data_IF_360454826097
#
_entry.id   IF_360454826097
#
_cell.length_a   1.000
_cell.length_b   1.000
_cell.length_c   1.000
_cell.angle_alpha   90.00
_cell.angle_beta   90.00
_cell.angle_gamma   90.00
#
_symmetry.space_group_name_H-M   'P 1'
#
loop_
_entity.id
_entity.type
_entity.pdbx_description
1 polymer ?
#
# COMPACT_ATOMS: atom_id res chain seq x y z
N UNK A 1 -3.95 1.30 -27.65
CA UNK A 1 -5.10 1.79 -26.53
C UNK A 1 -4.12 1.01 -25.49
N UNK A 2 -4.53 2.02 -24.08
CA UNK A 2 -3.96 2.32 -22.89
C UNK A 2 -4.95 0.86 -22.53
N UNK A 3 -3.46 0.07 -21.58
CA UNK A 3 -3.85 -1.16 -20.48
C UNK A 3 -4.14 -0.49 -19.32
N UNK A 4 -5.47 -1.13 -18.63
CA UNK A 4 -5.45 -0.57 -17.07
C UNK A 4 -5.34 -1.70 -16.59
N UNK A 5 -4.44 -1.94 -15.72
CA UNK A 5 -4.89 -3.32 -14.60
C UNK A 5 -5.38 -2.68 -13.18
N UNK A 6 -6.22 -3.29 -12.07
CA UNK A 6 -6.82 -2.82 -11.27
C UNK A 6 -6.28 -4.20 -10.66
N UNK A 7 -6.54 -3.38 -8.90
CA UNK A 7 -6.20 -4.68 -8.51
C UNK A 7 -7.35 -4.10 -7.11
N UNK A 8 -8.18 -4.70 -6.00
CA UNK A 8 -8.53 -4.22 -4.75
C UNK A 8 -7.60 -4.60 -4.07
N UNK A 9 -7.12 -3.12 -2.69
CA UNK A 9 -6.30 -3.60 -1.76
C UNK A 9 -6.33 -3.41 -0.49
N UNK A 10 -5.39 -3.99 0.30
CA UNK A 10 -5.95 -3.19 1.80
C UNK A 10 -4.20 -2.69 2.55
N UNK A 11 -4.44 -1.72 3.44
CA UNK A 11 -3.04 -0.96 3.92
C UNK A 11 -3.17 -1.75 5.73
N UNK A 12 -2.24 -1.84 5.68
CA UNK A 12 -1.77 -2.49 7.26
C UNK A 12 -0.12 -1.99 7.63
N UNK A 13 -0.34 -0.94 8.74
CA UNK A 13 1.05 -0.07 9.01
C UNK A 13 1.76 -1.33 9.63
N UNK A 14 3.52 -1.18 9.79
CA UNK A 14 4.25 -2.60 9.95
C UNK A 14 5.42 -1.82 10.18
N UNK A 15 6.24 -2.44 11.29
CA UNK A 15 7.15 -2.13 11.78
C UNK A 15 8.33 -2.76 10.76
N UNK A 16 9.46 -1.71 10.66
CA UNK A 16 10.68 -2.62 10.29
C UNK A 16 11.70 -2.96 10.85
N UNK A 17 12.70 -3.18 10.27
CA UNK A 17 13.79 -4.07 10.89
C UNK A 17 14.58 -2.36 11.77
N UNK A 18 14.71 -1.62 10.94
CA UNK A 18 15.16 -0.50 11.24
C UNK A 18 14.42 0.34 12.48
N UNK A 19 13.22 -0.25 12.85
CA UNK A 19 12.26 0.02 13.74
C UNK A 19 11.75 1.51 13.17
N UNK A 20 11.72 1.59 12.05
CA UNK A 20 10.72 2.43 11.07
C UNK A 20 9.42 2.49 11.08
N UNK A 21 8.41 3.07 10.76
CA UNK A 21 6.99 2.51 10.31
C UNK A 21 6.48 2.82 9.04
N UNK A 22 6.29 1.59 8.05
CA UNK A 22 5.95 1.90 6.98
C UNK A 22 4.29 1.47 6.67
N UNK A 23 3.82 1.67 5.78
CA UNK A 23 2.04 1.14 4.91
C UNK A 23 2.65 0.53 4.40
N UNK A 24 2.13 -1.10 4.50
CA UNK A 24 2.17 -1.78 3.14
C UNK A 24 0.69 -1.91 2.48
N UNK A 25 1.16 -2.05 1.73
CA UNK A 25 -0.24 -2.00 0.90
C UNK A 25 -0.33 -3.67 0.08
N UNK A 26 -1.56 -4.63 0.54
CA UNK A 26 -1.63 -6.07 0.22
C UNK A 26 -2.95 -6.14 -1.09
N UNK A 27 -2.42 -6.82 -2.21
CA UNK A 27 -3.40 -6.66 -2.97
C UNK A 27 -4.46 -8.11 -3.08
N UNK A 28 -5.00 -7.86 -3.29
CA UNK A 28 -6.28 -9.70 -3.10
C UNK A 28 -5.99 -10.37 -3.99
N UNK A 29 -5.72 -9.79 -5.41
CA UNK A 29 -6.44 -10.66 -6.32
C UNK A 29 -4.34 -11.26 -7.29
N UNK A 30 -3.72 -10.21 -7.11
CA UNK A 30 -2.60 -9.90 -7.76
C UNK A 30 -2.76 -9.83 -9.60
N UNK A 31 -3.38 -9.03 -9.74
CA UNK A 31 -4.28 -8.78 -11.05
C UNK A 31 -3.36 -7.65 -11.67
N UNK A 32 -2.78 -6.84 -11.24
CA UNK A 32 -1.55 -6.01 -11.73
C UNK A 32 0.17 -6.63 -11.69
N UNK A 33 0.30 -7.11 -12.96
CA UNK A 33 1.50 -8.00 -13.55
C UNK A 33 2.64 -7.75 -12.53
N UNK A 34 2.59 -6.15 -12.94
CA UNK A 34 3.96 -5.39 -11.99
C UNK A 34 4.31 -5.60 -11.03
N UNK A 35 2.96 -5.68 -10.15
CA UNK A 35 3.17 -5.53 -8.31
C UNK A 35 3.16 -7.34 -7.89
N UNK A 36 2.28 -8.20 -8.99
CA UNK A 36 1.91 -9.56 -8.68
C UNK A 36 2.82 -10.31 -7.13
N UNK A 37 3.97 -10.32 -7.79
CA UNK A 37 5.42 -10.65 -7.30
C UNK A 37 6.11 -9.73 -6.11
N UNK A 38 5.48 -8.58 -5.81
CA UNK A 38 5.87 -7.89 -4.65
C UNK A 38 5.03 -7.24 -3.68
N UNK A 39 6.03 -6.73 -2.94
CA UNK A 39 5.17 -5.76 -1.43
C UNK A 39 5.58 -4.43 -1.61
N UNK A 40 4.72 -3.55 -1.96
CA UNK A 40 4.09 -1.93 -2.03
C UNK A 40 4.07 -1.49 -0.81
N UNK A 41 5.56 -1.43 -0.18
CA UNK A 41 5.14 -0.19 1.03
C UNK A 41 5.53 1.39 0.88
N UNK A 42 4.74 1.64 1.49
CA UNK A 42 5.36 3.17 1.66
C UNK A 42 5.84 4.06 2.81
N UNK A 43 6.61 4.81 2.31
CA UNK A 43 7.78 5.17 3.48
C UNK A 43 6.85 6.78 4.16
N UNK A 44 7.38 6.57 5.48
CA UNK A 44 6.42 7.51 6.04
C UNK A 44 7.78 8.62 6.83
N UNK A 45 6.93 10.20 6.94
CA UNK A 45 8.16 10.65 7.71
C UNK A 45 8.64 9.96 8.36
N UNK A 46 9.72 10.57 9.24
CA UNK A 46 10.96 10.18 10.04
C UNK A 46 10.08 11.15 11.29
N UNK A 47 10.57 10.23 12.32
CA UNK A 47 9.54 10.08 13.52
C UNK A 47 7.59 9.69 13.72
N UNK A 48 7.22 9.43 12.78
CA UNK A 48 6.49 8.84 12.51
C UNK A 48 5.90 7.67 13.89
N UNK A 49 4.58 7.87 14.73
CA UNK A 49 4.72 6.69 15.63
C UNK A 49 3.76 5.74 15.01
N UNK A 50 4.07 4.96 15.78
CA UNK A 50 3.34 3.43 15.64
C UNK A 50 1.82 3.91 16.05
N UNK A 51 1.05 4.87 16.53
CA UNK A 51 -0.16 5.12 16.53
C UNK A 51 -0.66 5.81 15.26
N UNK A 52 0.20 6.75 14.81
CA UNK A 52 -0.25 7.53 13.78
C UNK A 52 -0.09 6.87 12.25
N UNK A 53 1.16 6.03 12.27
CA UNK A 53 1.09 4.83 11.31
C UNK A 53 0.08 4.35 10.89
N UNK A 54 -0.94 3.45 12.10
CA UNK A 54 -2.05 2.97 12.21
C UNK A 54 -3.10 3.25 11.84
N UNK A 55 -3.24 5.22 11.96
CA UNK A 55 -4.35 6.00 12.18
C UNK A 55 -4.06 5.92 10.76
N UNK A 56 -3.08 6.05 9.92
CA UNK A 56 -3.20 6.58 8.56
C UNK A 56 -3.06 5.04 7.79
N UNK A 57 -2.86 4.38 8.06
CA UNK A 57 -3.44 3.10 7.58
C UNK A 57 -5.20 2.66 7.43
N UNK A 58 -5.25 3.21 8.66
CA UNK A 58 -6.80 2.98 8.62
C UNK A 58 -7.43 4.21 7.95
N UNK A 59 -7.13 5.68 7.49
CA UNK A 59 -7.99 6.07 7.04
C UNK A 59 -7.92 5.67 5.66
N UNK A 60 -6.64 5.13 5.14
CA UNK A 60 -6.56 4.78 3.96
C UNK A 60 -7.45 3.35 3.46
N UNK A 61 -7.63 2.70 4.11
CA UNK A 61 -8.98 1.54 4.23
C UNK A 61 -10.41 2.11 4.29
N UNK A 62 -10.40 3.05 4.85
CA UNK A 62 -11.59 3.91 4.15
C UNK A 62 -11.74 4.61 3.15
N UNK A 63 -10.47 5.57 2.69
CA UNK A 63 -11.07 5.67 1.54
C UNK A 63 -10.24 5.39 -0.01
N UNK A 64 -9.62 4.35 0.24
CA UNK A 64 -8.66 3.53 -1.12
C UNK A 64 -9.31 2.58 -1.63
N UNK A 65 -9.93 1.97 -1.74
CA UNK A 65 -10.28 0.32 -2.66
C UNK A 65 -9.02 -0.29 -3.34
N UNK A 66 -8.58 0.60 -3.99
CA UNK A 66 -7.70 -0.37 -5.05
C UNK A 66 -6.49 0.60 -5.70
N UNK A 67 -5.71 0.02 -6.42
CA UNK A 67 -4.56 0.22 -7.14
C UNK A 67 -5.05 0.78 -8.28
N UNK A 68 -4.57 1.39 -9.62
CA UNK A 68 -4.40 1.17 -11.09
C UNK A 68 -3.46 1.38 -11.46
N UNK A 69 -2.69 0.71 -12.67
CA UNK A 69 -1.61 0.78 -13.26
C UNK A 69 -2.25 0.91 -14.36
N UNK A 70 -1.57 2.79 -15.31
CA UNK A 70 -2.00 2.86 -16.63
C UNK A 70 -0.78 2.72 -17.38
N UNK A 71 -0.62 1.52 -18.57
CA UNK A 71 -0.04 1.40 -19.34
C UNK A 71 -0.19 1.95 -20.71
N UNK A 72 0.77 2.96 -21.10
CA UNK A 72 0.18 3.73 -22.37
C UNK A 72 0.97 2.85 -23.73
#
# INVERSE_FOLDING_TARGET
>A
MANIERDSCRFKAIQGADGKFVVRMKMFHKTVSLLADATVDFELLNGTTADQARKLAESMNDRVTGVLINKA
#
